data_IF_263806178225
#
_entry.id   IF_263806178225
#
_cell.length_a   1.000
_cell.length_b   1.000
_cell.length_c   1.000
_cell.angle_alpha   90.00
_cell.angle_beta   90.00
_cell.angle_gamma   90.00
#
_symmetry.space_group_name_H-M   'P 1'
#
loop_
_entity.id
_entity.type
_entity.pdbx_description
1 polymer ?
#
# COMPACT_ATOMS: atom_id res chain seq x y z
N UNK A 1 -19.37 1.30 18.33
CA UNK A 1 -18.46 -0.31 18.29
C UNK A 1 -16.95 0.44 17.94
N UNK A 2 -15.86 0.83 18.66
CA UNK A 2 -14.95 1.28 18.94
C UNK A 2 -13.86 0.56 17.96
N UNK A 3 -13.07 1.46 17.09
CA UNK A 3 -12.03 1.00 16.17
C UNK A 3 -10.39 0.82 17.03
N UNK A 4 -10.47 -0.29 17.74
CA UNK A 4 -9.32 -0.28 18.40
C UNK A 4 -8.24 -0.80 17.43
N UNK A 5 -7.12 0.24 17.29
CA UNK A 5 -6.02 -0.68 16.65
C UNK A 5 -5.02 0.50 15.73
N UNK A 6 -5.62 1.98 15.71
CA UNK A 6 -4.69 2.49 14.95
C UNK A 6 -4.38 3.52 16.47
N UNK A 7 -2.94 3.04 16.82
CA UNK A 7 -2.39 3.90 17.92
C UNK A 7 -2.24 4.85 17.06
N UNK A 8 -2.21 6.33 17.78
CA UNK A 8 -1.96 7.57 17.29
C UNK A 8 -0.87 8.23 18.43
N UNK A 9 0.39 7.42 18.14
CA UNK A 9 1.04 8.36 19.24
C UNK A 9 1.94 9.30 19.26
N UNK A 10 1.34 10.07 17.90
CA UNK A 10 1.31 11.64 18.16
C UNK A 10 0.07 12.60 17.95
N UNK A 11 -0.35 12.91 18.94
CA UNK A 11 -1.32 13.51 19.41
C UNK A 11 -0.80 15.15 19.16
N UNK A 12 -1.70 16.04 18.72
CA UNK A 12 -1.59 17.42 18.67
C UNK A 12 -1.87 17.97 19.65
N UNK A 13 -1.46 19.11 20.36
CA UNK A 13 -1.62 19.86 21.06
C UNK A 13 -2.62 21.33 20.93
N UNK A 14 -2.91 21.63 19.57
CA UNK A 14 -3.30 22.81 19.20
C UNK A 14 -4.85 22.51 18.36
N UNK A 15 -5.17 20.96 18.02
CA UNK A 15 -6.44 20.23 17.54
C UNK A 15 -6.57 19.00 18.29
N UNK A 16 -7.48 18.48 18.02
CA UNK A 16 -7.93 16.79 18.08
C UNK A 16 -7.62 16.16 17.09
N UNK A 17 -6.60 16.23 16.70
CA UNK A 17 -5.76 15.23 15.30
C UNK A 17 -4.79 14.90 16.15
N UNK A 18 -4.65 13.52 15.78
CA UNK A 18 -3.32 12.54 16.28
C UNK A 18 -3.14 11.62 15.24
N UNK A 19 -1.70 11.73 14.98
CA UNK A 19 -0.79 10.29 13.69
C UNK A 19 -0.67 9.58 14.53
N UNK A 20 -0.12 8.89 13.79
CA UNK A 20 0.15 7.00 13.68
C UNK A 20 1.82 7.11 13.27
N UNK A 21 2.27 8.72 12.94
CA UNK A 21 4.04 8.37 12.10
C UNK A 21 4.16 10.05 12.52
N UNK A 22 5.60 9.97 13.34
CA UNK A 22 6.26 11.20 13.52
C UNK A 22 6.55 12.32 11.86
N UNK A 23 6.90 11.88 10.94
CA UNK A 23 6.76 12.47 9.71
C UNK A 23 5.54 12.97 9.37
N UNK A 24 4.25 12.41 9.96
CA UNK A 24 2.80 13.26 9.59
C UNK A 24 2.65 13.66 10.19
N UNK A 25 3.00 13.80 11.48
CA UNK A 25 2.34 14.80 12.60
C UNK A 25 3.29 16.39 12.19
N UNK A 26 4.83 16.09 12.11
CA UNK A 26 5.38 17.14 11.76
C UNK A 26 4.58 18.15 10.52
N UNK A 27 4.57 17.05 9.61
CA UNK A 27 3.68 17.53 8.64
C UNK A 27 2.23 18.44 8.95
N UNK A 28 1.82 18.02 9.75
CA UNK A 28 0.59 18.42 10.31
C UNK A 28 0.77 19.80 11.17
N UNK A 29 1.68 19.80 12.03
CA UNK A 29 2.14 21.41 12.28
C UNK A 29 2.19 22.30 11.66
N UNK A 30 3.28 22.52 10.62
CA UNK A 30 3.36 22.99 9.51
C UNK A 30 1.64 23.72 9.08
N UNK A 31 0.41 23.08 9.07
CA UNK A 31 -0.40 23.16 9.27
C UNK A 31 -0.66 24.67 10.22
N UNK A 32 -0.38 24.33 11.73
CA UNK A 32 -1.01 25.44 11.91
C UNK A 32 0.16 26.48 12.27
N UNK A 33 1.35 26.31 12.02
CA UNK A 33 2.40 27.48 11.52
C UNK A 33 1.85 28.48 10.00
N UNK A 34 1.22 27.71 9.28
CA UNK A 34 0.52 28.09 7.80
C UNK A 34 1.43 27.90 6.95
N UNK A 35 2.45 27.12 7.06
CA UNK A 35 3.54 26.74 6.16
C UNK A 35 3.25 25.97 5.07
N UNK A 36 1.97 25.80 4.70
CA UNK A 36 0.97 24.72 3.85
C UNK A 36 0.71 25.54 2.90
N UNK A 37 1.11 25.21 1.90
CA UNK A 37 0.19 25.37 0.48
C UNK A 37 -1.33 24.87 -0.06
N UNK A 38 -2.13 25.96 -0.17
CA UNK A 38 -3.40 25.09 -0.26
C UNK A 38 -4.16 25.60 -1.44
N UNK A 39 -4.97 24.49 -1.99
CA UNK A 39 -5.41 24.59 -3.18
C UNK A 39 -6.48 26.20 -3.24
N UNK A 40 -6.48 26.76 -4.17
CA UNK A 40 -7.71 27.43 -4.22
C UNK A 40 -9.06 26.58 -4.81
N UNK A 41 -8.93 25.62 -5.37
CA UNK A 41 -10.13 25.67 -5.99
C UNK A 41 -10.60 24.11 -5.69
N UNK A 42 -9.96 23.88 -4.49
CA UNK A 42 -10.76 22.63 -3.25
C UNK A 42 -10.21 22.58 -2.39
N UNK A 43 -10.60 21.68 -1.26
CA UNK A 43 -10.09 21.81 0.23
C UNK A 43 -8.66 21.01 0.76
N UNK A 44 -8.06 20.77 -0.97
CA UNK A 44 -6.61 20.21 -0.19
C UNK A 44 -5.51 20.98 0.13
N UNK A 45 -4.34 20.71 1.02
CA UNK A 45 -3.49 21.50 1.22
C UNK A 45 -2.60 20.71 1.34
N UNK A 46 -1.03 20.95 1.26
CA UNK A 46 0.15 20.65 0.56
C UNK A 46 1.20 21.01 1.16
N UNK A 47 2.23 19.98 1.78
CA UNK A 47 3.06 20.46 2.69
C UNK A 47 4.37 21.14 2.01
N UNK A 48 4.60 20.85 0.65
CA UNK A 48 5.31 21.76 -0.32
C UNK A 48 4.80 22.07 -1.42
N UNK A 49 5.13 23.21 -1.82
CA UNK A 49 4.88 24.12 -2.94
C UNK A 49 4.87 23.02 -4.46
N UNK A 50 5.99 22.01 -4.57
CA UNK A 50 6.08 21.37 -5.64
C UNK A 50 4.54 20.19 -5.67
N UNK A 51 3.89 19.99 -4.37
CA UNK A 51 3.12 18.68 -4.65
C UNK A 51 1.69 19.84 -5.22
N UNK A 52 1.57 21.19 -4.51
CA UNK A 52 0.86 21.85 -5.07
C UNK A 52 0.40 21.92 -6.27
N UNK A 53 1.72 22.27 -7.00
CA UNK A 53 1.84 22.95 -8.35
C UNK A 53 1.57 21.30 -9.19
N UNK A 54 2.33 20.47 -8.51
CA UNK A 54 1.01 18.89 -9.16
C UNK A 54 -0.02 18.64 -8.97
N UNK A 55 -0.51 19.08 -8.03
CA UNK A 55 -2.16 19.28 -7.86
C UNK A 55 -3.00 20.17 -8.58
N UNK A 56 -2.38 20.96 -9.03
CA UNK A 56 -3.17 21.87 -9.65
C UNK A 56 -2.92 21.90 -10.94
N UNK A 57 -2.32 20.81 -11.85
CA UNK A 57 -1.99 20.35 -13.11
C UNK A 57 -3.07 19.60 -13.30
N UNK A 58 -3.82 18.43 -12.49
CA UNK A 58 -5.16 17.64 -12.23
C UNK A 58 -6.37 18.41 -12.74
N UNK A 59 -6.39 19.72 -11.69
CA UNK A 59 -7.88 20.73 -11.94
C UNK A 59 -7.37 21.19 -13.25
N UNK A 60 -6.23 21.68 -14.15
CA UNK A 60 -6.34 21.89 -15.34
C UNK A 60 -6.00 20.72 -16.62
N UNK A 61 -6.63 19.45 -15.89
CA UNK A 61 -6.79 18.25 -17.18
C UNK A 61 -5.43 17.84 -17.64
N UNK A 62 -4.26 18.58 -17.17
CA UNK A 62 -2.84 18.39 -17.62
C UNK A 62 -2.20 17.40 -16.80
N UNK A 63 -2.90 15.77 -16.82
CA UNK A 63 -3.05 14.95 -16.62
C UNK A 63 -1.04 14.16 -16.88
N UNK A 64 -0.73 14.61 -18.00
CA UNK A 64 0.73 14.17 -18.38
C UNK A 64 1.25 15.25 -19.18
N UNK A 65 2.26 16.12 -18.33
CA UNK A 65 3.78 16.36 -18.02
C UNK A 65 5.10 16.08 -18.71
N UNK A 66 4.94 14.60 -18.67
CA UNK A 66 6.13 14.02 -18.67
C UNK A 66 5.62 12.65 -20.42
N UNK A 67 5.93 13.01 -21.47
CA UNK A 67 5.61 12.64 -22.36
C UNK A 67 6.69 11.39 -22.88
N UNK A 68 6.47 10.35 -23.07
CA UNK A 68 7.55 8.87 -23.61
C UNK A 68 7.86 9.13 -25.16
N UNK A 69 8.85 9.84 -24.76
CA UNK A 69 9.80 9.60 -26.56
C UNK A 69 9.14 8.55 -27.42
N UNK A 70 9.09 7.21 -26.90
CA UNK A 70 9.27 6.06 -27.48
C UNK A 70 7.71 4.71 -27.65
N UNK A 71 6.72 6.24 -26.93
CA UNK A 71 5.63 5.46 -27.22
C UNK A 71 4.36 6.55 -26.83
N UNK A 72 3.13 6.88 -27.41
CA UNK A 72 2.02 7.77 -27.01
C UNK A 72 1.77 7.78 -25.89
N UNK A 73 2.37 6.91 -24.69
CA UNK A 73 2.02 7.04 -23.30
C UNK A 73 2.43 8.01 -22.90
N UNK A 74 2.16 9.03 -21.81
CA UNK A 74 2.14 10.16 -20.91
C UNK A 74 1.75 10.19 -19.72
N UNK A 75 2.53 10.56 -18.76
CA UNK A 75 2.67 10.63 -17.75
C UNK A 75 2.69 11.57 -16.69
N UNK A 76 1.60 11.95 -15.55
CA UNK A 76 1.67 12.74 -14.57
C UNK A 76 3.11 13.27 -13.68
N UNK A 77 4.07 11.80 -13.82
CA UNK A 77 5.18 12.26 -12.56
C UNK A 77 6.30 11.83 -13.43
N UNK A 78 7.68 12.35 -13.24
CA UNK A 78 8.80 11.97 -14.20
C UNK A 78 9.34 10.67 -13.64
N UNK A 79 8.91 10.34 -12.52
CA UNK A 79 8.87 8.91 -11.38
C UNK A 79 8.34 7.74 -12.51
N UNK A 80 7.22 8.10 -12.72
CA UNK A 80 6.16 7.38 -13.47
C UNK A 80 7.07 6.70 -14.58
N UNK A 81 7.37 8.01 -15.52
CA UNK A 81 8.00 7.79 -16.72
C UNK A 81 9.05 7.28 -17.12
N UNK A 82 10.06 7.41 -16.10
CA UNK A 82 11.14 6.67 -15.75
C UNK A 82 10.74 5.30 -15.66
N UNK A 83 9.89 4.87 -14.67
CA UNK A 83 9.66 3.66 -14.69
C UNK A 83 9.14 2.99 -15.80
N UNK A 84 8.30 3.46 -16.75
CA UNK A 84 7.86 2.99 -17.39
C UNK A 84 9.15 2.54 -18.76
N UNK A 85 9.92 3.78 -18.92
CA UNK A 85 11.54 3.46 -19.82
C UNK A 85 12.11 2.70 -19.55
N UNK A 86 12.41 2.47 -18.06
CA UNK A 86 12.77 0.69 -18.05
C UNK A 86 11.42 -0.73 -18.34
N UNK A 87 10.52 -0.22 -19.26
CA UNK A 87 9.77 -1.52 -20.31
C UNK A 87 10.51 -0.71 -21.35
N UNK A 88 11.14 -0.10 -22.15
CA UNK A 88 11.56 -0.34 -23.26
C UNK A 88 13.01 -0.40 -23.13
N UNK A 89 13.62 -0.71 -22.24
CA UNK A 89 15.22 -0.87 -21.67
C UNK A 89 14.90 -2.74 -21.38
N UNK A 90 15.66 -3.62 -22.00
CA UNK A 90 15.64 -4.71 -21.56
C UNK A 90 16.32 -4.95 -20.09
N UNK A 91 16.16 -4.26 -19.28
CA UNK A 91 16.71 -4.31 -18.08
C UNK A 91 15.65 -4.46 -17.23
N UNK A 92 15.56 -6.44 -17.31
CA UNK A 92 15.05 -6.63 -16.28
C UNK A 92 15.44 -7.65 -15.07
N UNK A 93 14.21 -7.51 -13.77
CA UNK A 93 15.05 -8.64 -12.76
C UNK A 93 14.27 -9.66 -13.07
N UNK A 94 15.61 -10.97 -13.33
CA UNK A 94 15.36 -12.33 -13.58
C UNK A 94 14.79 -12.89 -12.10
N UNK A 95 14.24 -14.11 -12.09
CA UNK A 95 14.50 -15.03 -11.49
C UNK A 95 15.91 -15.71 -11.68
N UNK A 96 15.99 -15.88 -10.45
CA UNK A 96 17.30 -17.15 -10.43
C UNK A 96 16.80 -18.49 -10.27
N UNK A 97 15.68 -18.52 -10.03
CA UNK A 97 14.37 -20.18 -9.76
C UNK A 97 14.15 -20.40 -10.95
N UNK A 98 13.79 -19.65 -11.86
CA UNK A 98 12.97 -19.94 -13.15
C UNK A 98 12.74 -18.82 -14.36
N UNK A 99 12.71 -19.14 -15.52
CA UNK A 99 12.88 -17.91 -16.59
C UNK A 99 11.95 -17.42 -16.55
N UNK A 100 11.10 -16.47 -15.47
CA UNK A 100 10.76 -15.28 -15.53
C UNK A 100 11.23 -14.18 -15.12
N UNK A 101 10.98 -13.17 -15.70
CA UNK A 101 11.47 -11.55 -15.84
C UNK A 101 10.80 -10.68 -15.79
N UNK A 102 11.15 -9.64 -14.84
CA UNK A 102 10.13 -8.46 -14.42
C UNK A 102 10.46 -7.40 -14.61
N UNK A 103 10.01 -6.36 -14.90
CA UNK A 103 10.81 -4.55 -15.07
C UNK A 103 10.83 -4.22 -13.85
N UNK A 104 10.13 -4.37 -12.64
CA UNK A 104 10.58 -3.59 -11.49
C UNK A 104 11.08 -4.96 -10.42
N UNK A 105 12.09 -4.45 -9.35
CA UNK A 105 12.45 -5.57 -8.25
C UNK A 105 11.10 -5.66 -7.36
N UNK A 106 10.31 -4.88 -7.30
CA UNK A 106 9.23 -5.42 -6.22
C UNK A 106 8.59 -6.19 -6.71
N UNK A 107 7.74 -6.48 -8.27
CA UNK A 107 7.97 -7.63 -8.90
C UNK A 107 8.00 -8.63 -8.65
N UNK A 108 9.74 -8.81 -8.82
CA UNK A 108 10.43 -10.30 -8.81
C UNK A 108 10.51 -10.55 -6.81
N UNK A 109 10.50 -9.30 -6.07
CA UNK A 109 10.52 -9.78 -4.38
C UNK A 109 9.42 -10.51 -4.56
N UNK A 110 7.75 -9.92 -5.35
CA UNK A 110 6.74 -10.80 -4.71
C UNK A 110 6.74 -11.75 -5.27
N UNK A 111 7.35 -11.90 -6.37
CA UNK A 111 7.70 -13.43 -7.03
C UNK A 111 8.18 -14.39 -6.33
N UNK A 112 9.04 -14.25 -5.97
CA UNK A 112 10.02 -14.75 -5.50
C UNK A 112 9.84 -15.51 -3.92
N UNK A 113 8.11 -14.30 -2.97
CA UNK A 113 7.67 -15.03 -2.69
C UNK A 113 6.91 -16.62 -2.52
N UNK A 114 6.30 -16.87 -4.10
CA UNK A 114 5.54 -18.03 -4.63
C UNK A 114 6.41 -19.42 -4.64
N UNK A 115 7.82 -19.12 -5.07
CA UNK A 115 8.36 -20.06 -4.77
C UNK A 115 9.00 -20.44 -2.99
N UNK A 116 8.75 -19.63 -2.84
CA UNK A 116 8.83 -20.11 -0.53
C UNK A 116 7.23 -20.81 -0.37
N UNK A 117 6.63 -20.58 -1.45
CA UNK A 117 5.09 -21.01 -1.27
C UNK A 117 4.72 -20.05 -0.01
N UNK A 118 5.23 -18.87 0.46
CA UNK A 118 4.79 -17.45 1.16
C UNK A 118 3.46 -16.89 0.30
N UNK A 119 2.42 -16.55 0.84
CA UNK A 119 1.32 -16.12 0.24
C UNK A 119 0.67 -14.50 1.52
N UNK A 120 0.29 -13.92 0.80
CA UNK A 120 -0.29 -12.71 1.84
C UNK A 120 -1.55 -12.72 2.16
N UNK A 121 -1.28 -13.51 4.16
CA UNK A 121 -3.15 -13.90 4.59
C UNK A 121 -3.15 -12.56 4.96
N UNK A 122 -4.87 -13.02 4.79
CA UNK A 122 -5.92 -11.56 5.51
C UNK A 122 -6.10 -11.99 6.97
N UNK A 123 -5.64 -10.61 7.88
CA UNK A 123 -5.79 -10.84 9.09
C UNK A 123 -6.98 -11.19 9.98
N UNK A 124 -8.28 -10.76 8.98
CA UNK A 124 -9.43 -10.55 9.42
C UNK A 124 -10.37 -11.92 8.88
N UNK A 125 -9.63 -12.60 8.19
CA UNK A 125 -10.26 -14.04 7.45
C UNK A 125 -9.68 -15.14 6.55
N UNK A 126 -10.17 -16.44 7.07
CA UNK A 126 -9.21 -17.18 6.73
C UNK A 126 -9.41 -17.64 5.19
N UNK A 127 -8.60 -16.51 4.49
CA UNK A 127 -8.04 -16.89 3.19
C UNK A 127 -6.60 -15.83 2.61
N UNK A 128 -5.86 -16.42 1.93
CA UNK A 128 -4.95 -15.94 1.67
C UNK A 128 -4.41 -15.33 0.35
N UNK A 129 -3.47 -14.62 -0.28
CA UNK A 129 -3.54 -14.18 -1.87
C UNK A 129 -1.67 -13.77 -2.05
N UNK A 130 -1.68 -13.75 -3.36
CA UNK A 130 -0.60 -13.50 -3.77
C UNK A 130 0.22 -12.58 -3.83
N UNK A 131 -0.69 -11.17 -3.62
CA UNK A 131 0.06 -9.91 -3.21
C UNK A 131 -0.99 -9.49 -2.02
N UNK A 132 -0.21 -8.33 -1.41
CA UNK A 132 -0.90 -7.38 -0.68
C UNK A 132 -2.02 -6.44 -1.27
N UNK A 133 -1.84 -6.67 -2.25
CA UNK A 133 -2.95 -5.72 -2.96
C UNK A 133 -4.00 -6.47 -3.51
N UNK A 134 -3.92 -7.92 -3.59
CA UNK A 134 -5.15 -8.63 -3.26
C UNK A 134 -6.20 -9.06 -2.26
N UNK A 135 -5.30 -8.68 -0.77
CA UNK A 135 -5.75 -8.48 0.20
C UNK A 135 -6.13 -7.04 0.83
N UNK A 136 -6.17 -6.41 0.48
CA UNK A 136 -6.71 -5.04 -0.18
C UNK A 136 -7.97 -4.96 -0.61
N UNK A 137 -8.14 -5.62 -2.05
CA UNK A 137 -8.90 -5.56 -2.32
C UNK A 137 -10.38 -6.21 -2.01
N UNK A 138 -9.82 -7.72 -1.48
CA UNK A 138 -10.90 -8.56 -0.49
C UNK A 138 -10.97 -8.09 0.69
N UNK A 139 -10.53 -6.93 1.33
CA UNK A 139 -10.72 -6.26 2.90
C UNK A 139 -11.76 -4.86 1.95
N UNK A 140 -11.67 -4.26 1.34
CA UNK A 140 -12.72 -3.46 0.79
C UNK A 140 -13.88 -3.85 -0.09
N UNK A 141 -14.19 -5.46 -0.60
CA UNK A 141 -15.41 -5.45 -1.08
C UNK A 141 -16.23 -6.77 0.10
N UNK A 142 -15.08 -7.09 1.37
CA UNK A 142 -15.86 -7.58 2.13
C UNK A 142 -16.36 -6.67 3.45
N UNK A 143 -16.11 -5.37 3.51
CA UNK A 143 -16.36 -4.16 4.24
C UNK A 143 -17.58 -3.52 3.68
N UNK A 144 -17.75 -3.44 1.99
CA UNK A 144 -18.82 -3.05 1.74
C UNK A 144 -20.27 -4.30 1.53
N UNK A 145 -19.79 -5.53 1.48
CA UNK A 145 -20.63 -6.70 1.71
C UNK A 145 -21.55 -5.89 3.44
N UNK A 146 -21.33 -5.79 4.04
CA UNK A 146 -21.80 -5.30 5.81
C UNK A 146 -22.62 -4.24 5.70
N UNK A 147 -22.46 -3.72 4.26
CA UNK A 147 -23.36 -1.79 3.92
C UNK A 147 -24.30 -2.53 2.90
N UNK A 148 -24.43 -2.87 2.48
CA UNK A 148 -25.81 -3.15 1.30
C UNK A 148 -26.40 -5.05 1.54
N UNK A 149 -27.66 -4.76 3.21
CA UNK A 149 -28.81 -5.46 2.67
C UNK A 149 -29.85 -5.39 2.12
N UNK A 150 -29.35 -5.56 0.53
CA UNK A 150 -30.78 -6.55 -0.34
C UNK A 150 -30.05 -6.85 -1.72
N UNK A 151 -30.85 -7.55 -1.70
CA UNK A 151 -30.80 -8.62 -3.18
C UNK A 151 -29.38 -10.17 -2.79
N UNK A 152 -30.24 -11.25 -3.52
CA UNK A 152 -30.04 -12.79 -3.58
C UNK A 152 -29.15 -12.92 -4.32
N UNK A 153 -27.79 -13.53 -3.96
CA UNK A 153 -27.77 -14.87 -4.82
C UNK A 153 -26.12 -15.39 -4.81
N UNK A 154 -26.20 -16.56 -4.35
CA UNK A 154 -25.12 -17.37 -4.06
C UNK A 154 -24.11 -16.84 -2.87
N UNK A 155 -24.24 -17.20 -2.28
CA UNK A 155 -23.80 -17.76 -0.27
C UNK A 155 -22.30 -18.88 -0.89
N UNK A 156 -21.33 -17.77 -0.03
CA UNK A 156 -20.27 -18.43 0.18
C UNK A 156 -19.97 -17.66 1.32
N UNK A 157 -20.60 -17.50 2.24
CA UNK A 157 -20.30 -16.75 3.67
C UNK A 157 -18.53 -17.52 4.14
N UNK A 158 -18.00 -16.18 4.06
CA UNK A 158 -16.92 -16.16 4.75
C UNK A 158 -17.01 -15.71 6.39
N UNK A 159 -17.40 -16.98 7.12
CA UNK A 159 -17.18 -16.70 8.57
C UNK A 159 -16.01 -16.06 8.97
N UNK A 160 -16.53 -14.85 9.76
CA UNK A 160 -15.77 -14.13 10.19
C UNK A 160 -15.19 -14.44 11.50
N UNK A 161 -13.87 -15.09 12.02
CA UNK A 161 -13.43 -15.73 12.86
C UNK A 161 -12.36 -14.74 13.71
N UNK A 162 -12.62 -14.81 15.32
CA UNK A 162 -12.08 -14.21 16.04
C UNK A 162 -10.73 -14.04 16.06
N UNK A 163 -9.86 -13.11 15.89
CA UNK A 163 -8.15 -13.29 16.31
C UNK A 163 -7.82 -13.49 17.13
N UNK A 164 -6.90 -14.93 17.04
CA UNK A 164 -5.88 -16.14 18.30
C UNK A 164 -4.90 -15.59 18.50
N UNK A 165 -3.82 -15.58 17.61
CA UNK A 165 -2.40 -15.29 17.12
C UNK A 165 -2.29 -13.95 17.31
N UNK A 166 -1.01 -13.91 17.73
CA UNK A 166 -0.32 -11.95 17.53
C UNK A 166 1.08 -12.64 17.36
N UNK A 167 1.32 -11.51 16.00
CA UNK A 167 3.15 -11.24 15.74
C UNK A 167 3.65 -10.61 17.07
N UNK A 168 4.84 -10.91 17.84
CA UNK A 168 5.32 -9.96 18.84
C UNK A 168 6.15 -8.90 18.30
N UNK A 169 6.49 -8.76 16.89
CA UNK A 169 7.59 -7.99 16.41
C UNK A 169 6.74 -6.92 15.65
N UNK A 170 5.11 -7.42 15.78
CA UNK A 170 4.74 -5.93 15.16
C UNK A 170 3.30 -5.65 15.83
N UNK A 171 2.81 -6.48 16.75
CA UNK A 171 1.64 -6.30 17.20
C UNK A 171 -0.07 -7.00 16.94
N UNK A 172 0.44 -7.02 15.11
CA UNK A 172 -0.53 -7.71 14.35
C UNK A 172 -1.32 -9.14 14.89
N UNK A 173 -2.63 -9.27 14.66
CA UNK A 173 -3.42 -10.57 15.12
C UNK A 173 -4.23 -11.40 13.64
N UNK A 174 -4.07 -12.35 13.94
CA UNK A 174 -3.93 -13.03 12.68
C UNK A 174 -5.27 -14.36 13.46
N UNK A 175 -5.60 -14.63 12.28
CA UNK A 175 -6.99 -15.76 12.70
C UNK A 175 -6.26 -17.33 12.78
N UNK A 176 -5.10 -17.34 11.83
CA UNK A 176 -4.86 -18.44 12.03
C UNK A 176 -2.88 -18.83 12.39
N UNK A 177 -2.59 -19.41 12.85
CA UNK A 177 -1.04 -19.57 13.67
C UNK A 177 0.10 -19.63 11.77
N UNK A 178 -0.84 -20.43 11.04
CA UNK A 178 0.54 -20.39 9.61
C UNK A 178 0.37 -19.05 8.91
N UNK A 179 -0.79 -18.22 9.12
CA UNK A 179 -0.59 -17.24 8.68
C UNK A 179 0.16 -16.01 9.53
N UNK A 180 0.14 -16.33 10.46
CA UNK A 180 1.06 -15.96 11.54
C UNK A 180 2.95 -16.09 10.71
N UNK A 181 3.09 -17.50 10.96
CA UNK A 181 4.63 -18.08 10.18
C UNK A 181 5.02 -17.37 9.25
N UNK A 182 3.73 -17.26 8.32
CA UNK A 182 3.88 -16.56 6.73
C UNK A 182 4.06 -15.40 6.74
N UNK A 183 3.05 -14.22 7.65
CA UNK A 183 3.92 -12.96 7.98
C UNK A 183 5.32 -12.82 8.49
N UNK A 184 5.91 -13.47 9.41
CA UNK A 184 7.45 -13.51 10.29
C UNK A 184 7.97 -13.46 8.84
N UNK A 185 8.10 -14.43 8.32
CA UNK A 185 8.86 -15.52 7.37
C UNK A 185 8.85 -13.94 6.09
N UNK A 186 7.61 -13.67 5.72
CA UNK A 186 7.95 -12.81 5.01
C UNK A 186 7.95 -11.23 4.68
N UNK A 187 7.69 -11.06 5.63
CA UNK A 187 7.97 -9.44 6.39
C UNK A 187 8.49 -9.32 7.28
N UNK A 188 9.47 -10.05 7.88
CA UNK A 188 10.58 -10.22 8.75
C UNK A 188 11.53 -10.70 8.60
N UNK A 189 11.68 -11.66 8.14
CA UNK A 189 13.07 -12.82 7.92
C UNK A 189 13.24 -12.97 6.79
N UNK A 190 13.16 -12.22 5.69
CA UNK A 190 13.51 -12.41 4.01
C UNK A 190 14.21 -11.70 3.79
N UNK A 191 15.06 -10.91 5.20
CA UNK A 191 16.66 -10.06 4.98
C UNK A 191 17.42 -10.73 4.81
N UNK A 192 17.58 -12.37 5.12
CA UNK A 192 18.92 -12.89 5.52
C UNK A 192 19.50 -13.50 4.14
N UNK A 193 18.80 -13.32 3.04
CA UNK A 193 18.92 -14.57 1.93
C UNK A 193 19.53 -13.24 0.99
N UNK A 194 19.43 -12.13 0.94
CA UNK A 194 20.17 -11.14 -0.14
C UNK A 194 21.12 -10.19 0.47
N UNK A 195 21.34 -11.02 1.59
CA UNK A 195 23.11 -9.97 1.83
C UNK A 195 24.34 -10.89 1.75
N UNK A 196 24.07 -12.08 0.68
CA UNK A 196 25.41 -12.88 0.72
C UNK A 196 25.46 -13.32 -0.63
N UNK A 197 25.63 -12.91 -1.36
CA UNK A 197 26.27 -12.62 -2.58
C UNK A 197 26.22 -11.26 -3.48
#
# INVERSE_FOLDING_TARGET
LTHEGIRFPYPCDKCPKSFPRKGSFNKHLLTHEGVIFSCARCSQSFTAKANLKKHLLKHDGIESSYPCDRSPKSFSQKGNLNKHLLTHEVISYSCDRCSRSFSFKSSLYTHLLTHEGIRYPCHKFSKSFRSKLGVKYHLQQNVCLKQSSSDKSKNKQSKVQEALFKCERCNLRFVNPDHLDVHNKGYHDLFVVLSST
#
